data_IF_141318971685
#
_entry.id   IF_141318971685
#
_cell.length_a   1.000
_cell.length_b   1.000
_cell.length_c   1.000
_cell.angle_alpha   90.00
_cell.angle_beta   90.00
_cell.angle_gamma   90.00
#
_symmetry.space_group_name_H-M   'P 1'
#
loop_
_entity.id
_entity.type
_entity.pdbx_description
1 polymer ?
#
# COMPACT_ATOMS: atom_id res chain seq x y z
N UNK A 1 2.47 16.34 -0.29
CA UNK A 1 2.06 15.34 0.40
C UNK A 1 2.16 14.15 -0.12
N UNK A 2 2.77 12.74 0.76
CA UNK A 2 3.03 11.81 0.38
C UNK A 2 2.03 10.98 -0.67
N UNK A 3 1.60 9.61 0.42
CA UNK A 3 0.56 8.69 0.33
C UNK A 3 -0.07 8.27 1.45
N UNK A 4 -1.18 7.57 1.40
CA UNK A 4 -2.58 7.07 2.07
C UNK A 4 -2.71 5.93 1.36
N UNK A 5 -1.66 4.28 2.44
CA UNK A 5 -1.81 3.13 2.30
C UNK A 5 -3.29 2.47 2.63
N UNK A 6 -3.69 2.21 2.85
CA UNK A 6 -5.35 1.20 2.88
C UNK A 6 -4.76 -0.59 2.73
N UNK A 7 -4.27 -0.94 3.54
CA UNK A 7 -4.35 -2.55 3.85
C UNK A 7 -5.55 -3.36 4.10
N UNK A 8 -5.99 -4.12 3.03
CA UNK A 8 -7.42 -4.63 3.51
C UNK A 8 -6.90 -5.95 3.54
N UNK A 9 -7.20 -7.20 4.62
CA UNK A 9 -6.46 -8.67 4.74
C UNK A 9 -7.72 -9.88 5.42
N UNK A 10 -7.22 -10.90 4.95
CA UNK A 10 -8.48 -11.75 5.60
C UNK A 10 -7.89 -12.36 6.15
N UNK A 11 -8.03 -12.51 7.43
CA UNK A 11 -7.84 -12.94 8.82
C UNK A 11 -7.15 -14.81 8.26
N UNK A 12 -8.20 -15.32 7.79
CA UNK A 12 -8.62 -16.39 7.54
C UNK A 12 -7.16 -17.16 6.54
N UNK A 13 -6.83 -16.30 5.87
CA UNK A 13 -5.19 -16.03 5.16
C UNK A 13 -4.26 -15.65 4.92
N UNK A 14 -4.49 -14.52 5.92
CA UNK A 14 -3.24 -13.49 6.34
C UNK A 14 -3.28 -13.34 7.48
N UNK A 15 -2.11 -13.85 8.28
CA UNK A 15 -1.51 -13.97 10.13
C UNK A 15 -1.54 -12.29 10.20
N UNK A 16 -1.56 -11.74 11.26
CA UNK A 16 -1.64 -10.76 11.93
C UNK A 16 0.08 -9.87 11.84
N UNK A 17 0.76 -10.73 11.93
CA UNK A 17 2.19 -10.69 11.88
C UNK A 17 2.75 -10.35 10.43
N UNK A 18 2.40 -10.81 9.39
CA UNK A 18 1.90 -11.19 8.38
C UNK A 18 1.61 -9.30 7.52
N UNK A 19 0.34 -8.98 8.09
CA UNK A 19 -0.01 -7.73 8.24
C UNK A 19 0.54 -6.80 8.33
N UNK A 20 1.28 -7.02 9.38
CA UNK A 20 2.32 -5.96 10.21
C UNK A 20 3.79 -6.13 9.34
N UNK A 21 4.17 -6.76 9.25
CA UNK A 21 5.33 -7.00 8.43
C UNK A 21 4.86 -6.36 7.19
N UNK A 22 3.67 -6.19 5.91
CA UNK A 22 3.30 -5.83 5.11
C UNK A 22 3.39 -4.58 4.72
N UNK A 23 2.80 -4.28 6.21
CA UNK A 23 2.65 -2.61 6.59
C UNK A 23 3.53 -2.18 6.54
N UNK A 24 4.94 -2.22 6.97
CA UNK A 24 6.38 -1.67 7.46
C UNK A 24 7.04 -1.91 6.12
N UNK A 25 6.92 -2.62 5.39
CA UNK A 25 7.57 -3.08 3.85
C UNK A 25 7.36 -1.89 2.86
N UNK A 26 5.62 -1.94 2.89
CA UNK A 26 5.26 -1.00 1.63
C UNK A 26 5.25 0.41 2.17
N UNK A 27 5.37 0.75 3.63
CA UNK A 27 5.52 2.38 4.02
C UNK A 27 6.92 2.23 3.34
N UNK A 28 7.42 1.79 3.55
CA UNK A 28 9.38 2.17 3.28
C UNK A 28 9.36 2.21 2.02
N UNK A 29 9.15 1.16 1.36
CA UNK A 29 8.86 0.60 -0.33
C UNK A 29 8.35 1.86 -1.44
N UNK A 30 7.22 2.86 -0.56
CA UNK A 30 6.44 3.57 -1.22
C UNK A 30 7.17 5.21 -0.76
N UNK A 31 7.83 5.14 0.06
CA UNK A 31 8.48 5.83 0.46
C UNK A 31 9.96 6.50 -0.50
N UNK A 32 10.29 5.37 -0.77
CA UNK A 32 11.73 5.25 -1.54
C UNK A 32 11.75 5.60 -3.02
N UNK A 33 10.28 4.74 -3.80
CA UNK A 33 9.82 4.89 -4.76
C UNK A 33 9.18 6.13 -5.57
N UNK A 34 9.00 7.18 -4.18
CA UNK A 34 7.93 8.33 -4.48
C UNK A 34 8.99 9.39 -4.04
N UNK A 35 9.97 9.11 -3.37
CA UNK A 35 10.93 10.12 -3.08
C UNK A 35 9.83 11.26 -1.83
N UNK A 36 9.40 11.09 -0.65
CA UNK A 36 8.30 11.53 -0.27
C UNK A 36 8.89 10.82 1.04
N UNK A 37 8.46 11.51 2.24
CA UNK A 37 8.77 11.20 3.74
C UNK A 37 7.46 10.76 4.35
N UNK A 38 6.16 11.51 3.70
CA UNK A 38 4.57 11.54 4.58
C UNK A 38 3.79 10.18 3.98
N UNK A 39 4.15 8.95 4.24
CA UNK A 39 3.10 7.74 3.91
C UNK A 39 2.91 6.79 4.94
N UNK A 40 1.42 7.11 5.12
CA UNK A 40 0.85 6.99 6.13
C UNK A 40 0.00 5.42 6.00
N UNK A 41 0.14 4.22 6.76
CA UNK A 41 -0.53 2.84 6.44
C UNK A 41 -1.34 2.42 7.61
N UNK A 42 -2.72 1.72 6.88
CA UNK A 42 -4.03 1.77 7.59
C UNK A 42 -3.66 0.36 7.24
N UNK A 43 -4.17 -0.69 8.21
CA UNK A 43 -4.24 -2.36 8.04
C UNK A 43 -5.52 -2.76 8.95
N UNK A 44 -6.07 -3.25 7.76
CA UNK A 44 -7.96 -3.60 8.83
C UNK A 44 -8.27 -4.61 8.38
N UNK A 45 -8.99 -5.17 9.13
CA UNK A 45 -9.63 -6.60 8.68
C UNK A 45 -11.31 -6.18 8.38
N UNK A 46 -11.87 -6.84 7.36
CA UNK A 46 -13.11 -6.57 7.08
C UNK A 46 -14.44 -7.79 7.88
N UNK A 47 -15.12 -7.48 7.71
CA UNK A 47 -15.84 -8.39 8.65
C UNK A 47 -16.86 -9.53 7.85
N UNK A 48 -16.40 -9.18 6.20
CA UNK A 48 -16.51 -10.42 5.29
C UNK A 48 -15.67 -9.95 3.91
N UNK A 49 -14.97 -10.75 3.76
CA UNK A 49 -13.97 -10.87 2.51
C UNK A 49 -14.66 -11.67 1.44
N UNK A 50 -15.27 -11.25 0.40
CA UNK A 50 -15.30 -12.27 -0.81
C UNK A 50 -14.20 -11.86 -1.69
N UNK A 51 -12.91 -11.27 -1.72
CA UNK A 51 -12.20 -10.87 -2.53
C UNK A 51 -10.76 -11.95 -2.02
N UNK A 52 -9.52 -11.69 -3.45
CA UNK A 52 -8.47 -11.78 -2.48
C UNK A 52 -7.84 -11.45 -1.32
N UNK A 53 -6.93 -12.33 -1.32
CA UNK A 53 -6.36 -11.97 0.33
C UNK A 53 -6.24 -11.10 1.16
N UNK A 54 -5.65 -9.86 0.20
CA UNK A 54 -4.94 -8.93 0.32
C UNK A 54 -5.20 -8.03 -0.57
N UNK A 55 -6.10 -6.74 -0.15
CA UNK A 55 -5.95 -5.68 -1.62
C UNK A 55 -5.61 -4.44 -0.64
N UNK A 56 -4.72 -3.76 -1.07
CA UNK A 56 -3.85 -2.67 -0.71
C UNK A 56 -3.96 -1.63 -1.75
N UNK A 57 -4.59 -0.21 -1.36
CA UNK A 57 -5.03 1.01 -2.10
C UNK A 57 -4.01 1.92 -1.51
N UNK A 58 -3.95 2.65 -2.54
CA UNK A 58 -2.60 3.63 -2.16
C UNK A 58 -2.90 4.93 -3.31
N UNK A 59 -3.74 5.75 -2.44
CA UNK A 59 -3.85 7.32 -2.61
C UNK A 59 -2.52 8.17 -3.03
N UNK A 60 -2.69 8.70 -3.75
CA UNK A 60 -1.24 9.69 -3.83
C UNK A 60 -1.86 11.02 -4.09
N UNK A 61 -1.10 12.23 -3.99
CA UNK A 61 -1.96 13.42 -4.68
C UNK A 61 -1.52 13.64 -5.87
N UNK A 62 -2.78 13.79 -6.93
CA UNK A 62 -2.32 14.11 -8.10
C UNK A 62 -1.85 14.73 -8.52
N UNK A 63 -1.07 16.33 -8.09
CA UNK A 63 -0.27 16.84 -8.01
C UNK A 63 0.47 16.08 -7.87
N UNK A 64 1.39 15.90 -7.38
CA UNK A 64 3.03 14.60 -7.26
C UNK A 64 2.98 13.82 -8.38
N UNK A 65 1.95 13.14 -9.21
CA UNK A 65 2.19 12.10 -9.97
C UNK A 65 1.67 12.35 -11.25
N UNK A 66 2.14 12.33 -12.09
CA UNK A 66 2.37 12.60 -13.16
C UNK A 66 1.99 11.45 -14.54
N UNK A 67 2.60 10.07 -14.13
CA UNK A 67 2.20 9.04 -14.29
C UNK A 67 1.81 8.28 -13.74
N UNK A 68 0.88 7.90 -13.36
CA UNK A 68 0.21 6.98 -12.01
C UNK A 68 0.29 5.53 -12.36
N UNK A 69 0.46 4.90 -14.15
CA UNK A 69 0.66 3.73 -14.30
C UNK A 69 2.15 3.70 -14.36
N UNK A 70 2.88 4.58 -14.72
CA UNK A 70 4.79 3.83 -14.35
C UNK A 70 4.94 4.01 -12.81
N UNK A 71 4.06 4.50 -11.95
CA UNK A 71 4.50 4.54 -10.68
C UNK A 71 3.92 3.05 -9.55
N UNK A 72 2.37 3.09 -10.55
CA UNK A 72 2.01 1.34 -10.48
C UNK A 72 3.13 0.26 -10.74
N UNK A 73 3.77 0.31 -11.81
CA UNK A 73 4.74 -0.50 -12.45
C UNK A 73 5.70 -0.66 -11.17
N UNK A 74 6.20 0.24 -10.62
CA UNK A 74 7.46 0.40 -10.05
C UNK A 74 7.18 0.02 -8.59
N UNK A 75 5.84 0.52 -8.46
CA UNK A 75 5.71 -0.14 -7.07
C UNK A 75 5.52 -1.28 -7.06
N UNK A 76 4.71 -1.91 -8.23
CA UNK A 76 4.45 -3.73 -7.93
C UNK A 76 6.03 -3.88 -8.38
N UNK A 77 6.70 -3.60 -8.93
CA UNK A 77 8.16 -4.36 -9.38
C UNK A 77 8.81 -4.57 -7.68
N UNK A 78 9.65 -3.27 -7.08
CA UNK A 78 9.42 -3.07 -5.77
C UNK A 78 9.23 -4.16 -4.86
N UNK A 79 7.92 -4.06 -4.61
CA UNK A 79 7.01 -4.87 -3.95
C UNK A 79 6.96 -6.53 -4.21
N UNK A 80 7.19 -7.20 -5.79
CA UNK A 80 7.72 -8.52 -5.66
C UNK A 80 9.07 -9.05 -5.07
N UNK A 81 9.67 -7.87 -5.69
CA UNK A 81 11.19 -8.59 -4.66
C UNK A 81 11.15 -8.39 -3.52
N UNK A 82 10.43 -7.49 -2.88
CA UNK A 82 10.21 -7.50 -1.02
C UNK A 82 9.84 -9.16 -0.84
N UNK A 83 8.20 -9.54 -1.72
CA UNK A 83 8.15 -10.88 -1.25
C UNK A 83 9.04 -11.91 -1.49
N UNK A 84 9.99 -11.86 -2.23
CA UNK A 84 10.56 -12.90 -2.56
C UNK A 84 12.10 -13.03 -1.22
N UNK A 85 12.29 -11.32 -0.84
CA UNK A 85 13.29 -11.19 0.06
C UNK A 85 12.95 -12.13 1.42
N UNK A 86 11.49 -11.79 1.51
CA UNK A 86 10.86 -12.00 3.11
C UNK A 86 10.16 -13.33 3.12
N UNK A 87 10.15 -14.05 1.71
CA UNK A 87 9.28 -15.71 1.97
C UNK A 87 7.77 -14.80 2.36
N UNK A 88 7.18 -13.96 1.70
CA UNK A 88 6.22 -13.46 1.65
C UNK A 88 4.88 -14.34 0.66
N UNK A 89 3.79 -15.27 1.10
CA UNK A 89 3.63 -15.82 0.19
C UNK A 89 1.96 -15.23 -0.42
N UNK A 90 1.65 -14.51 0.98
CA UNK A 90 0.22 -14.21 -0.02
C UNK A 90 -0.07 -13.29 -1.13
N UNK A 91 -0.81 -13.48 -1.89
CA UNK A 91 -0.98 -12.80 -2.86
C UNK A 91 -1.92 -11.33 -2.73
N UNK A 92 -1.29 -10.73 -3.48
CA UNK A 92 -1.40 -8.97 -2.93
C UNK A 92 -1.26 -8.46 -4.52
N UNK A 93 -3.48 -7.64 -4.45
CA UNK A 93 -3.52 -6.94 -5.33
C UNK A 93 -2.96 -5.47 -5.28
N UNK A 94 -3.15 -4.64 -5.86
CA UNK A 94 -2.06 -3.12 -5.37
C UNK A 94 -3.50 -2.44 -6.96
N UNK A 95 -3.63 -0.95 -5.92
CA UNK A 95 -4.37 -0.02 -6.49
C UNK A 95 -3.46 1.50 -6.06
N UNK A 96 -3.32 1.84 -7.42
CA UNK A 96 -2.91 3.46 -6.98
C UNK A 96 -3.92 4.36 -7.53
N UNK A 97 -4.49 4.93 -6.95
CA UNK A 97 -5.17 6.05 -6.92
C UNK A 97 -4.77 7.82 -6.66
N UNK A 98 -4.83 8.43 -7.67
CA UNK A 98 -4.27 9.91 -7.62
C UNK A 98 -5.61 10.93 -7.29
N UNK A 99 -5.34 11.49 -6.06
CA UNK A 99 -6.74 12.35 -5.75
C UNK A 99 -6.08 13.45 -5.56
N UNK A 100 -7.10 14.60 -5.18
CA UNK A 100 -6.98 15.76 -5.13
C UNK A 100 -6.98 15.94 -3.22
N UNK A 101 -6.02 16.09 -2.48
CA UNK A 101 -6.06 16.36 -1.40
C UNK A 101 -6.80 17.78 -0.72
N UNK A 102 -7.67 17.82 0.01
CA UNK A 102 -7.86 19.14 0.69
C UNK A 102 -8.03 18.58 2.25
N UNK A 103 -7.18 19.30 2.53
CA UNK A 103 -6.76 18.32 4.61
C UNK A 103 -6.16 19.65 4.94
N UNK A 104 -6.98 19.24 6.84
CA UNK A 104 -5.99 20.68 7.77
C UNK A 104 -6.13 19.34 8.87
N UNK A 105 -4.75 19.98 9.35
CA UNK A 105 -4.17 18.98 10.15
C UNK A 105 -4.42 19.67 11.42
N UNK A 106 -4.91 19.36 12.59
CA UNK A 106 -4.30 19.12 13.99
C UNK A 106 -5.53 20.19 14.61
N UNK A 107 -6.71 19.91 13.78
CA UNK A 107 -7.52 20.69 14.36
C UNK A 107 -8.12 20.76 16.01
#
# INVERSE_FOLDING_TARGET
MGAMINIIYDTQNVSNEEADMLSHGIQKLVMDVMAVKDVFVYAQQPLVVLADPIEVFIQVNKAEVKDPAELTKRIASRLSAWKQENDFKPAININVHPVEWHYKIGI
#
